data_IF_233156439291
#
_entry.id   IF_233156439291
#
_cell.length_a   1.000
_cell.length_b   1.000
_cell.length_c   1.000
_cell.angle_alpha   90.00
_cell.angle_beta   90.00
_cell.angle_gamma   90.00
#
_symmetry.space_group_name_H-M   'P 1'
#
loop_
_entity.id
_entity.type
_entity.pdbx_description
1 polymer ?
#
# COMPACT_ATOMS: atom_id res chain seq x y z
N UNK A 1 18.98 22.32 -17.84
CA UNK A 1 17.39 21.77 -18.46
C UNK A 1 17.88 20.30 -17.71
N UNK A 2 17.33 19.91 -16.69
CA UNK A 2 17.21 18.42 -16.40
C UNK A 2 16.74 17.68 -17.19
N UNK A 3 17.48 16.54 -17.93
CA UNK A 3 16.76 15.96 -18.94
C UNK A 3 15.85 14.65 -18.38
N UNK A 4 14.86 14.67 -18.19
CA UNK A 4 13.78 13.88 -18.16
C UNK A 4 14.07 12.59 -18.25
N UNK A 5 14.71 11.68 -17.29
CA UNK A 5 14.85 10.00 -18.25
C UNK A 5 13.31 9.59 -18.23
N UNK A 6 13.44 8.94 -19.73
CA UNK A 6 11.80 8.71 -20.44
C UNK A 6 11.81 7.31 -19.54
N UNK A 7 12.40 6.79 -19.11
CA UNK A 7 12.03 5.65 -17.96
C UNK A 7 12.62 5.65 -16.05
N UNK A 8 12.56 4.86 -16.03
CA UNK A 8 12.90 4.43 -14.29
C UNK A 8 13.63 3.04 -14.40
N UNK A 9 14.95 3.12 -14.45
CA UNK A 9 15.74 1.84 -14.08
C UNK A 9 15.32 1.40 -12.14
N UNK A 10 14.85 0.68 -11.58
CA UNK A 10 15.32 -0.20 -10.43
C UNK A 10 16.05 -1.84 -10.36
N UNK A 11 16.94 -1.48 -9.61
CA UNK A 11 17.72 -2.55 -10.05
C UNK A 11 17.68 -3.41 -9.19
N UNK A 12 18.54 -4.98 -9.02
CA UNK A 12 18.22 -5.50 -7.79
C UNK A 12 19.27 -4.96 -6.55
N UNK A 13 20.00 -4.19 -7.11
CA UNK A 13 21.02 -3.49 -5.99
C UNK A 13 20.47 -2.42 -5.22
N UNK A 14 19.63 -2.19 -5.95
CA UNK A 14 18.30 -0.91 -5.13
C UNK A 14 17.08 -1.66 -3.90
N UNK A 15 17.14 -2.80 -4.46
CA UNK A 15 16.12 -3.90 -3.74
C UNK A 15 16.64 -4.29 -2.70
N UNK A 16 18.27 -4.54 -2.63
CA UNK A 16 19.15 -5.37 -1.66
C UNK A 16 19.87 -4.42 -0.88
N UNK A 17 19.99 -2.94 -1.00
CA UNK A 17 20.20 -2.05 -0.42
C UNK A 17 18.90 -1.51 0.56
N UNK A 18 17.74 -1.75 0.20
CA UNK A 18 16.34 -1.69 0.76
C UNK A 18 16.43 -2.42 2.00
N UNK A 19 16.52 -3.91 2.00
CA UNK A 19 16.22 -5.08 2.62
C UNK A 19 17.69 -5.29 2.99
N UNK A 20 19.28 -4.33 3.49
CA UNK A 20 19.62 -3.93 4.11
C UNK A 20 19.38 -3.57 5.14
N UNK A 21 18.37 -2.40 5.18
CA UNK A 21 17.96 -1.82 6.16
C UNK A 21 18.00 -2.48 7.53
N UNK A 22 18.04 -1.86 8.79
CA UNK A 22 17.50 -2.54 10.25
C UNK A 22 16.37 -2.31 10.21
N UNK A 23 15.60 -2.74 10.87
CA UNK A 23 14.05 -3.15 11.05
C UNK A 23 13.98 -1.54 12.11
N UNK A 24 12.82 -0.67 11.79
CA UNK A 24 12.39 0.31 12.98
C UNK A 24 11.21 0.12 12.93
N UNK A 25 10.46 0.21 14.51
CA UNK A 25 8.97 0.09 15.02
C UNK A 25 8.35 0.76 14.01
N UNK A 26 7.00 0.71 13.91
CA UNK A 26 6.31 1.01 12.65
C UNK A 26 6.46 0.80 11.22
N UNK A 27 5.12 1.61 10.57
CA UNK A 27 5.54 1.21 9.01
C UNK A 27 6.01 2.90 8.36
N UNK A 28 6.87 2.54 7.62
CA UNK A 28 7.61 3.32 6.37
C UNK A 28 7.99 2.73 4.76
N UNK A 29 8.63 3.72 4.21
CA UNK A 29 8.81 3.33 2.63
C UNK A 29 10.47 3.50 3.17
N UNK A 30 11.34 2.03 2.50
CA UNK A 30 12.29 2.23 2.37
C UNK A 30 13.18 3.10 1.58
N UNK A 31 14.66 3.32 1.69
CA UNK A 31 15.49 4.31 0.63
C UNK A 31 16.32 2.73 0.19
N UNK A 32 16.50 3.38 -1.21
CA UNK A 32 16.70 4.18 -2.12
C UNK A 32 15.29 4.59 -2.61
N UNK A 33 14.39 3.52 -2.87
CA UNK A 33 12.97 3.55 -3.11
C UNK A 33 12.38 5.00 -2.88
N UNK A 34 12.39 4.81 -1.72
CA UNK A 34 11.67 6.14 -1.31
C UNK A 34 11.88 7.08 -2.01
N UNK A 35 13.28 7.68 -1.94
CA UNK A 35 13.69 8.95 -2.85
C UNK A 35 13.62 8.82 -4.30
N UNK A 36 14.22 7.57 -4.71
CA UNK A 36 13.72 7.53 -6.20
C UNK A 36 12.19 7.63 -6.58
N UNK A 37 10.95 6.94 -6.15
CA UNK A 37 10.23 7.25 -6.50
C UNK A 37 9.24 8.72 -6.19
N UNK A 38 9.73 9.14 -5.01
CA UNK A 38 9.59 10.98 -5.09
C UNK A 38 9.89 12.06 -5.82
N UNK A 39 11.18 11.46 -6.87
CA UNK A 39 12.22 12.16 -7.80
C UNK A 39 11.03 12.09 -8.98
N UNK A 40 10.92 10.59 -9.32
CA UNK A 40 10.53 10.46 -10.41
C UNK A 40 9.03 9.74 -10.80
N UNK A 41 7.73 9.86 -9.66
CA UNK A 41 6.86 9.82 -10.29
C UNK A 41 6.66 7.90 -10.05
N UNK A 42 7.40 7.42 -9.72
CA UNK A 42 7.52 5.59 -10.14
C UNK A 42 6.17 5.41 -8.99
N UNK A 43 5.73 4.39 -9.19
CA UNK A 43 4.31 4.10 -8.75
C UNK A 43 4.68 3.10 -7.73
N UNK A 44 6.02 2.92 -7.21
CA UNK A 44 5.89 1.72 -6.61
C UNK A 44 7.33 1.85 -5.74
N UNK A 45 7.34 1.91 -4.77
CA UNK A 45 8.20 1.45 -3.29
C UNK A 45 8.36 0.06 -2.53
N UNK A 46 9.29 -0.04 -1.76
CA UNK A 46 9.26 -1.15 -0.46
C UNK A 46 8.72 -0.70 0.58
N UNK A 47 8.17 -1.16 1.22
CA UNK A 47 7.29 -0.46 2.53
C UNK A 47 7.75 -1.91 3.52
N UNK A 48 8.00 -1.46 4.56
CA UNK A 48 8.85 -2.39 6.15
C UNK A 48 7.51 -1.83 7.14
N UNK A 49 7.03 -3.42 7.74
CA UNK A 49 6.04 -3.03 8.65
C UNK A 49 7.01 -3.51 10.09
N UNK A 50 7.04 -3.44 10.79
CA UNK A 50 7.84 -3.89 12.01
C UNK A 50 6.52 -3.52 12.91
N UNK A 51 6.12 -4.52 13.52
CA UNK A 51 5.12 -4.81 14.59
C UNK A 51 4.04 -4.01 14.25
N UNK A 52 3.23 -3.83 13.50
CA UNK A 52 2.02 -3.02 12.17
C UNK A 52 1.09 -4.07 12.50
N UNK A 53 0.04 -2.92 12.73
CA UNK A 53 -1.58 -3.65 12.64
C UNK A 53 -1.87 -2.16 11.82
N UNK A 54 -2.25 -1.82 11.09
CA UNK A 54 -3.18 -0.74 10.04
C UNK A 54 -4.64 -0.49 10.34
N UNK A 55 -4.97 0.48 10.29
CA UNK A 55 -6.17 0.27 10.00
C UNK A 55 -7.25 0.43 8.79
N UNK A 56 -8.43 -0.80 8.70
CA UNK A 56 -8.59 -0.85 7.90
C UNK A 56 -8.95 0.45 6.64
N UNK A 57 -9.01 -0.07 5.34
CA UNK A 57 -8.99 0.77 4.42
C UNK A 57 -9.56 0.75 3.13
N UNK A 58 -9.74 1.50 2.23
CA UNK A 58 -10.07 1.51 1.01
C UNK A 58 -9.62 2.29 0.28
N UNK A 59 -9.01 2.33 -1.19
CA UNK A 59 -9.06 3.44 -2.03
C UNK A 59 -9.37 3.03 -3.40
N UNK A 60 -10.40 3.97 -3.27
CA UNK A 60 -11.28 4.30 -4.84
C UNK A 60 -11.08 4.06 -6.01
N UNK A 61 -9.79 4.82 -6.15
CA UNK A 61 -9.00 5.43 -7.09
C UNK A 61 -8.16 4.85 -8.03
N UNK A 62 -7.66 3.58 -6.94
CA UNK A 62 -6.26 2.73 -7.36
C UNK A 62 -6.09 1.14 -6.39
N UNK A 63 -5.82 0.21 -7.40
CA UNK A 63 -5.62 -0.91 -7.29
C UNK A 63 -3.97 -1.31 -6.55
N UNK A 64 -4.09 -1.63 -5.55
CA UNK A 64 -2.97 -2.29 -4.70
C UNK A 64 -2.30 -3.62 -5.15
N UNK A 65 -0.78 -3.43 -5.87
CA UNK A 65 -0.33 -4.87 -6.14
C UNK A 65 0.98 -4.92 -5.22
N UNK A 66 0.87 -6.04 -3.98
CA UNK A 66 1.68 -6.53 -3.27
C UNK A 66 2.75 -7.53 -3.68
N UNK A 67 3.81 -7.40 -3.21
CA UNK A 67 5.18 -8.61 -3.34
C UNK A 67 5.54 -8.55 -2.16
N UNK A 68 5.74 -9.64 -1.44
CA UNK A 68 6.35 -10.08 -0.23
C UNK A 68 8.06 -10.19 -0.53
N UNK A 69 8.16 -9.63 0.45
CA UNK A 69 9.83 -9.56 -0.36
C UNK A 69 10.85 -10.39 1.15
N UNK A 70 10.53 -10.24 2.34
CA UNK A 70 10.65 -11.02 3.69
C UNK A 70 9.64 -10.81 4.49
N UNK A 71 9.86 -11.62 5.46
CA UNK A 71 8.89 -11.68 6.74
C UNK A 71 7.58 -12.52 6.09
N UNK A 72 6.54 -12.12 7.37
CA UNK A 72 5.30 -12.82 7.10
C UNK A 72 4.30 -11.39 7.38
N UNK A 73 3.36 -11.42 6.71
CA UNK A 73 2.19 -10.65 7.06
C UNK A 73 0.53 -11.17 6.09
N UNK A 74 -0.11 -10.50 7.10
CA UNK A 74 -1.30 -10.80 7.25
C UNK A 74 -2.81 -10.11 6.78
N UNK A 75 -3.14 -10.47 5.32
CA UNK A 75 -3.55 -9.25 4.80
C UNK A 75 -5.66 -10.07 5.23
N UNK A 76 -6.06 -8.88 5.93
CA UNK A 76 -7.72 -9.30 5.61
C UNK A 76 -8.32 -8.47 4.60
N UNK A 77 -8.60 -8.94 3.98
CA UNK A 77 -9.41 -8.57 2.35
C UNK A 77 -10.76 -8.39 1.30
N UNK A 78 -11.81 -7.84 1.55
CA UNK A 78 -13.24 -7.74 1.21
C UNK A 78 -13.84 -7.33 1.73
N UNK A 79 -15.19 -8.06 1.75
CA UNK A 79 -16.16 -7.46 2.77
C UNK A 79 -16.27 -5.98 2.50
N UNK A 80 -16.74 -5.42 4.40
CA UNK A 80 -17.30 -3.88 4.22
C UNK A 80 -16.85 -3.44 5.57
N UNK A 81 -16.15 -2.03 5.32
CA UNK A 81 -15.20 -1.35 6.33
C UNK A 81 -16.89 -0.88 7.34
N UNK A 82 -16.72 -1.11 8.57
CA UNK A 82 -17.46 -0.72 9.56
C UNK A 82 -17.25 1.12 9.67
N UNK A 83 -17.76 1.77 9.81
CA UNK A 83 -17.92 3.34 10.16
C UNK A 83 -17.18 3.84 9.38
N UNK A 84 -17.23 3.68 7.93
CA UNK A 84 -16.14 4.34 6.83
C UNK A 84 -16.48 5.70 6.97
N UNK A 85 -14.87 6.37 6.84
CA UNK A 85 -14.65 8.12 7.10
C UNK A 85 -13.68 8.25 6.08
N UNK A 86 -13.89 9.36 5.30
CA UNK A 86 -12.75 10.26 4.72
C UNK A 86 -12.16 10.79 5.54
N UNK A 87 -10.62 10.62 5.60
CA UNK A 87 -9.52 11.53 6.11
C UNK A 87 -9.88 12.59 5.85
N UNK A 88 -8.70 13.64 6.96
CA UNK A 88 -8.89 15.28 5.87
C UNK A 88 -6.77 15.30 5.70
N UNK A 89 -7.10 15.92 4.96
CA UNK A 89 -6.04 16.75 4.19
C UNK A 89 -5.28 17.68 5.17
N UNK A 90 -4.24 18.15 5.35
CA UNK A 90 -3.60 19.31 5.53
C UNK A 90 -4.24 20.84 5.64
N UNK A 91 -5.01 20.95 5.03
CA UNK A 91 -5.83 22.06 4.66
C UNK A 91 -7.07 21.65 5.34
N UNK A 92 -7.52 20.69 5.65
CA UNK A 92 -8.61 20.27 6.27
C UNK A 92 -9.75 20.10 4.93
N UNK A 93 -9.36 20.05 3.83
CA UNK A 93 -10.37 19.06 3.08
C UNK A 93 -10.56 17.70 3.35
N UNK A 94 -11.61 16.83 2.45
CA UNK A 94 -11.86 15.72 3.13
C UNK A 94 -10.71 15.13 1.66
N UNK A 95 -10.37 13.70 2.42
CA UNK A 95 -9.09 13.21 1.07
C UNK A 95 -10.13 11.96 0.77
N UNK A 96 -10.70 12.29 -0.49
CA UNK A 96 -11.53 10.77 -1.37
C UNK A 96 -10.42 10.03 -1.82
N UNK A 97 -9.22 10.50 -1.57
CA UNK A 97 -8.48 9.22 -2.27
C UNK A 97 -8.27 7.77 -1.12
N UNK A 98 -8.86 7.62 -0.06
CA UNK A 98 -8.49 7.33 0.83
C UNK A 98 -9.43 7.16 2.17
N UNK A 99 -9.95 5.96 2.28
CA UNK A 99 -11.47 6.33 3.39
C UNK A 99 -11.00 4.80 4.21
N UNK A 100 -11.23 5.26 5.40
CA UNK A 100 -11.01 4.30 6.57
C UNK A 100 -12.04 4.12 7.40
N UNK A 101 -12.06 2.62 8.09
CA UNK A 101 -13.16 1.89 9.30
C UNK A 101 -12.46 1.71 9.99
N UNK A 102 -13.07 1.34 11.19
CA UNK A 102 -12.98 0.99 12.41
C UNK A 102 -12.68 -0.72 12.55
N UNK A 103 -13.41 -1.51 11.54
CA UNK A 103 -12.89 -2.86 11.02
C UNK A 103 -13.54 -3.46 9.74
N UNK A 104 -13.33 -4.73 8.80
CA UNK A 104 -14.13 -5.27 8.06
C UNK A 104 -14.91 -6.17 8.40
N UNK A 105 -16.07 -6.23 7.89
CA UNK A 105 -16.90 -7.36 8.39
C UNK A 105 -17.09 -8.38 7.42
N UNK A 106 -16.68 -9.85 6.92
CA UNK A 106 -16.87 -10.70 6.31
C UNK A 106 -15.70 -10.53 5.38
N UNK A 107 -14.57 -9.75 5.27
CA UNK A 107 -13.50 -10.08 4.72
C UNK A 107 -12.99 -11.54 4.84
N UNK A 108 -11.87 -12.33 3.97
CA UNK A 108 -10.77 -13.42 3.68
C UNK A 108 -9.82 -13.22 4.32
N UNK A 109 -8.88 -13.82 5.16
CA UNK A 109 -7.67 -13.68 5.43
C UNK A 109 -6.79 -14.32 4.50
N UNK A 110 -5.68 -13.60 3.67
CA UNK A 110 -4.55 -14.42 3.56
C UNK A 110 -3.46 -13.98 3.93
N UNK A 111 -2.36 -14.80 4.41
CA UNK A 111 -0.91 -15.16 4.57
C UNK A 111 0.20 -14.98 3.87
N UNK A 112 0.88 -13.42 3.21
CA UNK A 112 1.98 -13.33 2.45
C UNK A 112 3.05 -14.29 2.95
N UNK A 113 4.15 -14.72 2.47
CA UNK A 113 5.62 -15.02 2.69
C UNK A 113 6.02 -14.59 1.63
N UNK A 114 7.60 -14.73 1.86
CA UNK A 114 9.23 -14.35 0.89
C UNK A 114 8.16 -14.58 -1.03
N UNK A 115 8.19 -14.07 -1.72
CA UNK A 115 7.79 -14.57 -2.72
C UNK A 115 5.98 -14.10 -3.58
N UNK A 116 5.37 -14.55 -2.55
CA UNK A 116 3.50 -14.61 -2.94
C UNK A 116 3.58 -12.69 -3.49
N UNK A 117 2.26 -13.13 -4.39
CA UNK A 117 1.91 -11.75 -4.45
C UNK A 117 0.09 -11.54 -4.63
N UNK A 118 -0.49 -10.32 -4.01
CA UNK A 118 -1.66 -9.96 -3.85
C UNK A 118 -1.87 -9.19 -4.81
N UNK A 119 -3.09 -9.01 -5.38
CA UNK A 119 -3.95 -7.81 -6.15
C UNK A 119 -4.69 -7.39 -5.75
N UNK A 120 -4.56 -6.31 -5.17
CA UNK A 120 -6.03 -5.69 -4.32
C UNK A 120 -7.06 -4.88 -4.62
N UNK A 121 -8.08 -5.08 -6.21
CA UNK A 121 -8.55 -4.11 -6.71
C UNK A 121 -9.24 -2.88 -6.22
N UNK A 122 -9.10 -1.35 -7.14
CA UNK A 122 -10.05 -0.45 -6.86
C UNK A 122 -11.02 -0.69 -5.49
N UNK A 123 -11.95 -0.13 -4.80
CA UNK A 123 -12.43 -0.19 -3.83
C UNK A 123 -12.87 -1.01 -2.87
N UNK A 124 -11.91 -2.10 -2.91
CA UNK A 124 -11.90 -3.21 -2.16
C UNK A 124 -11.28 -2.97 -0.86
N UNK A 125 -11.96 -3.00 0.29
CA UNK A 125 -11.42 -3.05 1.82
C UNK A 125 -10.23 -4.05 2.10
N UNK A 126 -9.33 -3.41 3.00
CA UNK A 126 -8.23 -4.50 3.48
C UNK A 126 -7.58 -3.38 4.23
N UNK A 127 -7.04 -3.98 4.90
CA UNK A 127 -5.79 -4.42 6.23
C UNK A 127 -5.08 -4.93 6.47
N UNK A 128 -3.55 -4.58 6.80
CA UNK A 128 -3.00 -5.63 7.04
C UNK A 128 -1.91 -5.79 8.26
N UNK A 129 -1.24 -6.51 8.75
CA UNK A 129 -0.87 -6.69 10.04
C UNK A 129 0.62 -7.55 10.08
N UNK A 130 1.51 -7.41 10.93
CA UNK A 130 2.80 -8.56 11.13
C UNK A 130 2.95 -8.30 12.36
N UNK A 131 2.94 -9.26 13.13
CA UNK A 131 4.02 -9.34 14.59
C UNK A 131 5.25 -9.02 14.70
N UNK A 132 6.14 -9.37 13.62
CA UNK A 132 7.48 -9.54 13.46
C UNK A 132 7.90 -8.09 12.11
N UNK A 133 8.78 -8.48 11.47
CA UNK A 133 9.05 -7.48 10.56
C UNK A 133 8.66 -8.13 9.07
N UNK A 134 7.68 -7.43 8.14
CA UNK A 134 7.71 -7.91 6.91
C UNK A 134 7.90 -6.85 5.83
N UNK A 135 8.83 -6.94 4.62
CA UNK A 135 8.94 -6.23 3.88
C UNK A 135 8.38 -6.32 2.62
N UNK A 136 7.70 -5.73 1.72
CA UNK A 136 7.46 -5.70 0.73
C UNK A 136 7.35 -4.73 -0.23
N UNK A 137 7.08 -5.53 -1.52
CA UNK A 137 7.31 -4.19 -2.98
C UNK A 137 5.61 -3.83 -3.04
N UNK A 138 5.06 -2.73 -3.13
CA UNK A 138 3.96 -1.89 -2.76
C UNK A 138 3.74 -0.91 -4.61
N UNK A 139 3.17 -1.47 -5.09
CA UNK A 139 2.54 -0.93 -6.85
C UNK A 139 0.96 -0.31 -6.63
N UNK A 140 1.16 1.02 -6.43
CA UNK A 140 -0.01 1.41 -6.98
C UNK A 140 -0.75 1.37 -8.25
N UNK A 141 -1.74 1.06 -8.57
CA UNK A 141 -2.12 0.51 -10.29
C UNK A 141 -3.34 1.80 -10.16
N UNK A 142 -3.49 3.18 -10.47
CA UNK A 142 -4.75 3.93 -11.37
C UNK A 142 -5.37 2.57 -11.48
N UNK A 143 -6.62 2.53 -11.36
CA UNK A 143 -8.22 2.40 -11.47
C UNK A 143 -8.51 3.34 -12.82
N UNK A 144 -8.94 2.69 -14.40
CA UNK A 144 -9.40 3.56 -15.39
C UNK A 144 -10.84 3.96 -14.52
N UNK A 145 -11.56 5.25 -15.17
CA UNK A 145 -12.62 5.62 -14.97
C UNK A 145 -13.42 5.08 -15.10
N UNK A 146 -13.92 3.97 -15.66
CA UNK A 146 -14.90 2.68 -16.07
C UNK A 146 -15.24 2.12 -14.46
N UNK A 147 -13.88 1.64 -13.80
CA UNK A 147 -13.10 0.95 -12.74
C UNK A 147 -13.09 1.86 -11.50
N UNK A 148 -13.43 3.32 -11.14
CA UNK A 148 -13.49 3.85 -10.61
C UNK A 148 -14.69 3.53 -9.23
N UNK A 149 -14.84 2.99 -8.36
CA UNK A 149 -16.12 2.56 -7.53
C UNK A 149 -15.89 4.52 -6.88
N UNK A 150 -17.54 4.48 -6.92
CA UNK A 150 -18.28 5.77 -6.54
C UNK A 150 -18.08 5.71 -4.88
N UNK A 151 -18.13 6.78 -4.49
CA UNK A 151 -17.60 7.09 -2.88
C UNK A 151 -18.33 6.38 -2.15
N UNK A 152 -19.95 6.99 -2.87
CA UNK A 152 -21.33 6.60 -2.20
C UNK A 152 -21.55 4.90 -1.70
N UNK A 153 -20.64 4.00 -2.76
CA UNK A 153 -20.71 3.01 -2.76
C UNK A 153 -19.80 2.11 -1.32
N UNK A 154 -18.96 3.15 -0.87
CA UNK A 154 -17.82 2.79 -0.36
C UNK A 154 -18.46 3.51 1.51
N UNK A 155 -19.23 4.45 1.61
CA UNK A 155 -19.78 5.61 2.22
C UNK A 155 -20.97 5.02 2.66
#
# INVERSE_FOLDING_TARGET
MSVTQPYVFVSKADIDAALASPPTLGKRLLEPLKSLAAASGLPMNVLEDHAVENDPEVHPHEGDLWHCLQGEVAFVCGGRLAKPQMRSRPDGSPNDLEIWGTSIAGGTEVTLTPGDWLWIPAGQPHLHRTAGTARLVIIKIPANASAVVPLEAVL
#
